data_IF_070156334616
#
_entry.id   IF_070156334616
#
_cell.length_a   1.000
_cell.length_b   1.000
_cell.length_c   1.000
_cell.angle_alpha   90.00
_cell.angle_beta   90.00
_cell.angle_gamma   90.00
#
_symmetry.space_group_name_H-M   'P 1'
#
loop_
_entity.id
_entity.type
_entity.pdbx_description
1 polymer ?
#
# COMPACT_ATOMS: atom_id res chain seq x y z
N UNK A 1 -17.08 -1.52 -13.27
CA UNK A 1 -15.81 -0.70 -12.94
C UNK A 1 -15.81 -0.63 -11.87
N UNK A 2 -15.31 -0.50 -11.01
CA UNK A 2 -14.47 -0.62 -9.24
C UNK A 2 -13.95 0.82 -9.56
N UNK A 3 -14.38 1.62 -8.99
CA UNK A 3 -13.90 3.21 -8.76
C UNK A 3 -12.89 3.10 -7.23
N UNK A 4 -12.60 2.39 -6.38
CA UNK A 4 -11.80 2.20 -5.25
C UNK A 4 -10.75 1.36 -5.73
N UNK A 5 -9.32 1.39 -5.49
CA UNK A 5 -8.72 0.59 -5.71
C UNK A 5 -8.66 -0.51 -4.82
N UNK A 6 -8.44 -1.68 -5.21
CA UNK A 6 -7.83 -2.84 -3.97
C UNK A 6 -7.94 -2.50 -2.79
N UNK A 7 -8.27 -3.00 -1.76
CA UNK A 7 -7.48 -3.56 -0.37
C UNK A 7 -6.68 -4.24 -0.38
N UNK A 8 -5.83 -3.95 0.29
CA UNK A 8 -4.36 -4.89 1.02
C UNK A 8 -5.23 -5.93 1.80
N UNK A 9 -4.59 -7.02 1.49
CA UNK A 9 -5.07 -8.11 2.69
C UNK A 9 -4.28 -8.50 3.30
N UNK A 10 -2.85 -8.23 3.12
CA UNK A 10 -1.49 -9.03 3.80
C UNK A 10 -0.94 -7.42 4.24
N UNK A 11 -0.10 -7.53 5.49
CA UNK A 11 1.28 -6.70 5.75
C UNK A 11 2.27 -6.20 4.83
N UNK A 12 2.51 -7.39 4.36
CA UNK A 12 3.84 -7.29 3.60
C UNK A 12 3.44 -6.49 1.86
N UNK A 13 2.13 -6.46 1.81
CA UNK A 13 1.69 -5.59 0.30
C UNK A 13 2.22 -4.48 0.61
N UNK A 14 1.95 -3.40 2.08
CA UNK A 14 2.74 -2.17 2.25
C UNK A 14 4.03 -2.10 2.06
N UNK A 15 4.51 -3.18 2.71
CA UNK A 15 5.82 -3.04 2.75
C UNK A 15 6.38 -2.93 1.37
N UNK A 16 6.17 -4.26 0.61
CA UNK A 16 6.54 -4.24 -0.60
C UNK A 16 6.38 -2.52 -1.56
N UNK A 17 5.27 -2.23 -1.55
CA UNK A 17 4.84 -0.89 -2.01
C UNK A 17 6.04 0.08 -1.60
N UNK A 18 6.45 0.29 0.07
CA UNK A 18 7.18 1.47 -0.09
C UNK A 18 8.29 0.67 -0.71
N UNK A 19 8.98 -0.49 -0.71
CA UNK A 19 10.03 -0.75 -1.03
C UNK A 19 10.30 -0.45 -3.00
N UNK A 20 9.07 -0.28 -3.01
CA UNK A 20 9.10 -0.21 -4.83
C UNK A 20 9.19 1.53 -5.09
N UNK A 21 8.55 1.87 -4.26
CA UNK A 21 8.89 3.62 -4.24
C UNK A 21 10.09 4.06 -3.51
N UNK A 22 11.05 3.40 -2.84
CA UNK A 22 11.91 3.59 -1.97
C UNK A 22 11.75 4.54 -0.90
N UNK A 23 10.59 4.07 -0.09
CA UNK A 23 9.87 4.71 0.94
C UNK A 23 10.51 4.71 2.04
N UNK A 24 10.85 5.17 3.21
CA UNK A 24 11.08 4.56 4.29
C UNK A 24 9.26 4.34 5.09
N UNK A 25 9.69 3.78 6.61
CA UNK A 25 7.94 4.04 7.23
C UNK A 25 7.91 5.30 7.74
N UNK A 26 8.55 6.33 7.69
CA UNK A 26 8.39 7.48 7.95
C UNK A 26 7.77 8.20 6.72
N UNK A 27 8.32 7.89 5.31
CA UNK A 27 7.48 8.68 4.18
C UNK A 27 6.29 8.17 4.11
N UNK A 28 6.04 7.14 4.51
CA UNK A 28 4.62 6.37 4.05
C UNK A 28 3.39 7.27 5.44
N UNK A 29 4.55 7.00 6.32
CA UNK A 29 3.56 7.81 7.70
C UNK A 29 3.28 9.11 7.44
N UNK A 30 4.20 9.82 6.95
CA UNK A 30 3.84 11.77 6.56
C UNK A 30 2.48 11.15 5.10
N UNK A 31 3.24 10.84 4.39
CA UNK A 31 1.85 10.60 3.07
C UNK A 31 0.90 10.12 3.67
N UNK A 32 0.52 9.49 4.29
CA UNK A 32 -0.52 8.91 4.97
C UNK A 32 -1.22 9.80 6.13
N UNK A 33 -0.64 10.60 7.09
CA UNK A 33 -0.59 11.52 7.73
C UNK A 33 -0.93 10.27 9.11
N UNK A 34 -0.02 9.77 9.48
CA UNK A 34 -0.32 8.05 10.46
C UNK A 34 1.05 8.70 11.08
N UNK A 35 1.05 8.16 12.77
CA UNK A 35 2.65 7.84 13.44
C UNK A 35 2.79 6.39 12.35
N UNK A 36 4.69 6.70 12.46
CA UNK A 36 5.29 5.29 11.78
C UNK A 36 5.39 4.39 12.70
N UNK A 37 4.93 4.12 13.96
CA UNK A 37 4.63 3.45 14.72
C UNK A 37 3.21 2.46 14.06
N UNK A 38 2.22 2.95 13.43
CA UNK A 38 0.89 2.89 12.93
C UNK A 38 1.09 1.85 11.85
N UNK A 39 2.69 2.53 11.02
CA UNK A 39 2.90 2.06 9.60
C UNK A 39 3.64 0.46 10.35
N UNK A 40 4.47 0.45 11.05
CA UNK A 40 4.83 -0.94 11.19
C UNK A 40 3.90 -1.42 12.19
N UNK A 41 2.63 -1.10 12.35
CA UNK A 41 1.93 -2.47 13.13
C UNK A 41 1.64 -3.11 12.11
N UNK A 42 0.95 -2.52 11.23
CA UNK A 42 -0.11 -3.02 9.92
C UNK A 42 1.36 -3.86 8.91
N UNK A 43 2.25 -3.33 8.98
CA UNK A 43 2.86 -3.93 7.91
C UNK A 43 3.51 -5.38 8.45
N UNK A 44 3.17 -5.95 10.09
CA UNK A 44 3.98 -6.66 10.63
C UNK A 44 2.66 -7.84 10.50
N UNK A 45 1.18 -7.64 10.09
CA UNK A 45 0.50 -8.10 10.29
C UNK A 45 0.72 -9.53 8.42
N UNK A 46 -0.31 -10.89 9.70
CA UNK A 46 0.12 -11.60 8.29
C UNK A 46 -0.86 -11.26 7.38
N UNK A 47 -2.45 -11.04 8.12
CA UNK A 47 -3.74 -10.66 7.29
C UNK A 47 -4.19 -9.56 7.97
N UNK A 48 -4.69 -8.65 7.00
CA UNK A 48 -5.50 -7.70 6.87
C UNK A 48 -6.67 -7.55 7.43
N UNK A 49 -7.32 -7.18 7.65
CA UNK A 49 -8.70 -7.19 7.87
C UNK A 49 -9.64 -6.59 6.46
N UNK A 50 -10.72 -7.83 5.99
CA UNK A 50 -10.86 -7.47 5.10
C UNK A 50 -12.37 -6.74 5.02
N UNK A 51 -12.95 -7.35 6.07
CA UNK A 51 -14.75 -6.55 5.39
C UNK A 51 -15.44 -5.09 6.34
N UNK A 52 -14.08 -4.73 6.75
CA UNK A 52 -14.00 -3.61 7.85
C UNK A 52 -12.39 -2.61 7.56
N UNK A 53 -12.30 -2.00 6.39
CA UNK A 53 -10.68 -1.70 6.14
C UNK A 53 -10.58 -0.30 7.00
N UNK A 54 -9.63 -0.88 8.05
CA UNK A 54 -9.22 0.09 9.29
C UNK A 54 -8.90 1.60 8.66
N UNK A 55 -8.77 2.33 9.35
CA UNK A 55 -8.67 3.90 8.51
C UNK A 55 -7.09 4.11 8.61
N UNK A 56 -6.55 3.33 9.24
CA UNK A 56 -4.83 3.49 9.02
C UNK A 56 -4.33 2.80 7.84
N UNK A 57 -5.34 1.77 7.27
CA UNK A 57 -5.15 1.09 6.43
C UNK A 57 -5.75 1.68 4.72
N UNK A 58 -6.61 2.42 4.85
CA UNK A 58 -7.49 3.28 3.96
C UNK A 58 -6.66 4.81 3.57
N UNK A 59 -5.78 4.65 4.33
CA UNK A 59 -4.93 6.21 4.31
C UNK A 59 -3.57 5.71 3.73
N UNK A 60 -3.35 4.70 4.51
CA UNK A 60 -1.52 4.18 3.70
C UNK A 60 -1.94 3.70 2.21
N UNK A 61 -3.03 2.76 1.43
CA UNK A 61 -3.55 2.31 0.60
C UNK A 61 -3.76 3.99 -0.26
N UNK A 62 -4.26 4.93 0.09
CA UNK A 62 -4.94 5.62 -0.65
C UNK A 62 -3.61 6.60 -1.11
N UNK A 63 -1.98 6.85 0.16
CA UNK A 63 -1.00 7.49 -0.35
C UNK A 63 -0.36 6.90 -1.27
N UNK A 64 -0.06 5.54 -1.08
CA UNK A 64 0.54 4.83 -1.52
C UNK A 64 0.00 4.92 -3.66
N UNK A 65 -1.83 4.54 -3.48
CA UNK A 65 -2.05 4.82 -4.86
C UNK A 65 -1.92 6.49 -5.32
N UNK A 66 -1.91 7.13 -4.75
CA UNK A 66 -1.65 8.51 -5.34
C UNK A 66 -0.01 8.28 -5.62
N UNK A 67 0.66 7.70 -5.28
CA UNK A 67 2.45 7.83 -5.51
C UNK A 67 2.76 6.53 -6.74
N UNK A 68 1.67 5.52 -7.57
CA UNK A 68 1.55 5.00 -8.58
C UNK A 68 1.50 3.89 -8.38
N UNK A 69 1.24 3.43 -7.13
CA UNK A 69 1.03 2.00 -6.56
C UNK A 69 -0.51 1.08 -6.95
N UNK A 70 0.02 0.18 -7.65
CA UNK A 70 -1.46 -0.58 -8.03
C UNK A 70 -1.32 -1.95 -6.88
N UNK A 71 -1.93 -2.31 -6.37
CA UNK A 71 -2.41 -3.76 -5.65
C UNK A 71 -2.90 -4.59 -6.52
N UNK A 72 -2.69 -5.86 -6.28
CA UNK A 72 -3.11 -7.14 -6.31
C UNK A 72 -3.63 -8.07 -5.87
N UNK A 73 -4.49 -8.58 -5.80
CA UNK A 73 -4.79 -9.66 -4.96
C UNK A 73 -5.20 -10.93 -5.53
N UNK A 74 -5.33 -11.14 -6.86
CA UNK A 74 -5.46 -12.40 -7.81
C UNK A 74 -4.42 -12.24 -8.88
N UNK A 75 -3.88 -13.16 -9.28
CA UNK A 75 -4.31 -14.64 -8.39
C UNK A 75 -3.39 -14.67 -7.03
N UNK A 76 -2.60 -13.61 -6.68
CA UNK A 76 -1.95 -13.87 -5.25
C UNK A 76 -1.72 -12.19 -4.97
N UNK A 77 -1.75 -11.93 -3.43
CA UNK A 77 -1.41 -10.48 -3.38
C UNK A 77 -0.12 -10.59 -3.95
N UNK A 78 -0.49 -8.92 -4.30
CA UNK A 78 1.03 -8.19 -4.64
C UNK A 78 0.91 -6.35 -4.96
N UNK A 79 1.95 -6.30 -5.31
CA UNK A 79 2.02 -4.62 -5.80
C UNK A 79 2.97 -4.39 -6.58
N UNK A 80 2.17 -3.37 -7.46
CA UNK A 80 2.95 -3.05 -8.51
C UNK A 80 3.39 -1.54 -8.47
N UNK A 81 4.10 -0.87 -9.43
CA UNK A 81 4.49 0.40 -9.24
C UNK A 81 4.08 1.10 -10.85
N UNK A 82 3.12 1.78 -11.12
CA UNK A 82 2.69 2.04 -12.19
C UNK A 82 4.42 3.69 -12.71
N UNK A 83 4.06 3.56 -13.74
CA UNK A 83 5.09 5.00 -14.27
C UNK A 83 6.16 4.29 -14.72
N UNK A 84 6.59 2.84 -14.06
CA UNK A 84 7.77 3.10 -14.75
C UNK A 84 8.20 2.14 -16.01
N UNK A 85 6.98 2.38 -16.93
CA UNK A 85 7.31 2.08 -18.27
C UNK A 85 7.43 3.29 -19.06
N UNK A 86 6.98 4.70 -18.30
CA UNK A 86 7.74 5.59 -18.71
C UNK A 86 8.82 5.59 -19.47
N UNK A 87 10.03 4.89 -18.61
CA UNK A 87 11.36 4.74 -19.04
C UNK A 87 11.57 4.08 -19.69
N UNK A 88 10.85 3.34 -20.70
CA UNK A 88 10.64 2.43 -21.32
C UNK A 88 11.25 3.05 -22.79
N UNK A 89 11.85 3.49 -23.02
CA UNK A 89 12.11 4.26 -24.43
C UNK A 89 13.34 3.86 -24.91
#
# INVERSE_FOLDING_TARGET
MNPNPPKFVMGSQIRAARALLGWRREDLATAANLHPNAVSYWEKRAELPSRIEPSACKRMRQALAGAGIVTVNSPAPGVCLTGCKLVLR
#
